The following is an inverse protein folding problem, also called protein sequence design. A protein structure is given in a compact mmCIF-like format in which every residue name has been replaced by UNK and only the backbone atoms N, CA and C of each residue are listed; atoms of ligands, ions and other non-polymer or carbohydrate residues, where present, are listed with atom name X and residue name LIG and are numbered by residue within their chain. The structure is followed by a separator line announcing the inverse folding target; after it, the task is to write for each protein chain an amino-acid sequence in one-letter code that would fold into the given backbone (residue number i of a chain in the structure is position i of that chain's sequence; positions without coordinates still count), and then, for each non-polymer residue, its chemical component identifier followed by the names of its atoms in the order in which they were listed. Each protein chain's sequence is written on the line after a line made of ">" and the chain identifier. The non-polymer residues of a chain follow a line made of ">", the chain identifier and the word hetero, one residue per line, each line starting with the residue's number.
data_IF_501893975034
#
_entry.id   IF_501893975034
#
_cell.length_a   1.000
_cell.length_b   1.000
_cell.length_c   1.000
_cell.angle_alpha   90.00
_cell.angle_beta   90.00
_cell.angle_gamma   90.00
#
_symmetry.space_group_name_H-M   'P 1'
#
loop_
_entity.id
_entity.type
_entity.pdbx_description
1 polymer ?
#
# COMPACT_ATOMS: atom_id res chain seq x y z
N UNK A 1 -29.53 -14.22 0.10
CA UNK A 1 -28.03 -14.73 0.58
C UNK A 1 -27.30 -13.44 -0.23
N UNK A 2 -27.18 -12.35 0.28
CA UNK A 2 -26.73 -11.18 0.30
C UNK A 2 -25.54 -11.66 0.20
N UNK A 3 -24.51 -11.43 -0.92
CA UNK A 3 -22.90 -11.37 -1.59
C UNK A 3 -22.75 -10.39 -1.06
N UNK A 4 -21.65 -10.60 0.35
CA UNK A 4 -20.99 -9.58 0.60
C UNK A 4 -20.04 -9.13 -0.63
N UNK A 5 -20.26 -7.67 -0.18
CA UNK A 5 -19.54 -6.97 -1.16
C UNK A 5 -17.73 -6.58 -1.20
N UNK A 6 -17.37 -7.13 -1.93
CA UNK A 6 -15.68 -7.07 -1.54
C UNK A 6 -15.18 -5.57 -1.12
N UNK A 7 -14.87 -5.38 -0.23
CA UNK A 7 -14.19 -4.31 0.40
C UNK A 7 -13.39 -3.52 -1.03
N UNK A 8 -12.35 -4.32 -1.44
CA UNK A 8 -11.66 -3.97 -2.35
C UNK A 8 -11.95 -4.52 -3.62
N UNK A 9 -11.47 -3.52 -4.86
CA UNK A 9 -11.80 -3.58 -5.65
C UNK A 9 -10.33 -3.39 -6.90
N UNK A 10 -9.69 -4.63 -7.32
CA UNK A 10 -8.53 -4.25 -8.18
C UNK A 10 -8.93 -4.31 -9.70
N UNK A 11 -8.28 -2.73 -10.02
CA UNK A 11 -8.21 -3.12 -11.15
C UNK A 11 -6.86 -3.24 -12.08
N UNK A 12 -7.87 -3.24 -14.03
CA UNK A 12 -6.00 -3.47 -15.16
C UNK A 12 -5.02 -2.76 -14.42
N UNK A 13 -5.15 -1.89 -14.12
CA UNK A 13 -4.11 -0.71 -14.77
C UNK A 13 -3.14 -0.76 -13.39
N UNK A 14 -3.11 -1.51 -12.31
CA UNK A 14 -1.90 -2.07 -11.12
C UNK A 14 -2.42 -1.02 -10.20
N UNK A 15 -3.87 -0.67 -9.63
CA UNK A 15 -4.66 -0.04 -8.39
C UNK A 15 -5.59 -1.10 -7.77
N UNK A 16 -6.11 -0.45 -6.60
CA UNK A 16 -6.79 -1.57 -5.89
C UNK A 16 -7.42 -0.09 -5.07
N UNK A 17 -8.98 -0.27 -5.65
CA UNK A 17 -9.69 0.88 -4.97
C UNK A 17 -10.53 0.18 -3.39
N UNK A 18 -10.77 0.80 -2.75
CA UNK A 18 -10.66 1.07 -0.90
C UNK A 18 -12.16 1.31 -1.10
N UNK A 19 -12.93 0.44 -1.17
CA UNK A 19 -14.31 1.20 -0.80
C UNK A 19 -15.01 1.50 0.74
N UNK A 20 -13.99 0.69 1.92
CA UNK A 20 -14.07 1.20 2.98
C UNK A 20 -13.56 3.04 3.27
N UNK A 21 -12.27 3.32 2.74
CA UNK A 21 -11.76 4.23 3.04
C UNK A 21 -11.50 5.50 1.66
N UNK A 22 -12.29 4.96 0.86
CA UNK A 22 -12.50 5.62 -0.84
C UNK A 22 -11.22 6.00 -0.81
N UNK A 23 -10.31 5.15 -0.69
CA UNK A 23 -8.76 5.26 -1.44
C UNK A 23 -8.47 4.42 -2.28
N UNK A 24 -7.32 5.13 -2.68
CA UNK A 24 -7.12 4.38 -4.52
C UNK A 24 -5.71 3.27 -3.48
N UNK A 25 -5.01 2.50 -4.02
CA UNK A 25 -4.07 1.28 -2.93
C UNK A 25 -3.22 1.51 -4.45
N UNK A 26 -1.95 0.93 -4.61
CA UNK A 26 -0.71 0.61 -5.57
C UNK A 26 -0.82 -0.81 -5.07
N UNK A 27 -1.23 -2.01 -6.39
CA UNK A 27 -0.73 -3.42 -6.05
C UNK A 27 0.21 -3.83 -5.31
N UNK A 28 1.76 -3.28 -5.77
CA UNK A 28 2.66 -3.00 -5.34
C UNK A 28 3.31 -1.82 -4.51
N UNK A 29 4.28 -2.71 -3.87
CA UNK A 29 4.61 -1.71 -2.58
C UNK A 29 6.08 -0.81 -3.18
N UNK A 30 6.87 -0.35 -2.86
CA UNK A 30 8.37 0.53 -2.63
C UNK A 30 9.16 -0.73 -2.87
N UNK A 31 9.04 -1.85 -2.01
CA UNK A 31 10.31 -2.87 -1.82
C UNK A 31 9.75 -3.92 -3.36
N UNK A 32 8.99 -4.31 -3.82
CA UNK A 32 8.55 -4.79 -4.78
C UNK A 32 8.90 -4.02 -6.22
N UNK A 33 9.04 -3.10 -6.46
CA UNK A 33 9.12 -2.11 -7.55
C UNK A 33 10.70 -1.96 -7.53
N UNK A 34 11.35 -1.53 -6.81
CA UNK A 34 12.46 -1.15 -6.23
C UNK A 34 13.14 -2.40 -5.88
N UNK A 35 12.94 -3.58 -5.80
CA UNK A 35 13.73 -4.99 -5.42
C UNK A 35 14.47 -4.65 -4.11
N UNK A 36 14.75 -3.65 -3.75
CA UNK A 36 15.12 -3.42 -2.44
C UNK A 36 14.56 -2.49 -0.91
N UNK A 37 14.88 -2.43 0.35
CA UNK A 37 13.88 -1.60 1.52
C UNK A 37 15.04 -0.16 0.91
N UNK A 38 13.90 0.64 1.74
CA UNK A 38 14.27 2.30 1.11
C UNK A 38 13.96 2.68 2.42
N UNK A 39 15.11 4.16 2.38
CA UNK A 39 15.09 5.24 3.36
C UNK A 39 13.72 5.91 3.41
N UNK A 40 13.16 6.67 4.93
CA UNK A 40 12.21 7.45 4.36
C UNK A 40 12.59 8.69 3.45
N UNK A 41 13.53 9.34 3.12
CA UNK A 41 13.59 10.03 2.27
C UNK A 41 14.06 9.18 0.94
N UNK A 42 14.18 8.24 0.70
CA UNK A 42 13.88 7.51 -0.35
C UNK A 42 12.20 7.21 -1.06
N UNK A 43 11.55 7.14 0.04
CA UNK A 43 10.42 6.96 0.35
C UNK A 43 10.08 8.38 -0.72
N UNK A 44 10.01 8.91 -0.44
CA UNK A 44 9.46 10.84 -0.17
C UNK A 44 9.79 10.70 -1.90
N UNK A 45 11.34 10.26 -2.45
CA UNK A 45 11.65 9.89 -3.55
C UNK A 45 10.84 9.51 -4.51
N UNK A 46 10.50 7.90 -4.35
CA UNK A 46 9.82 7.16 -4.64
C UNK A 46 8.37 7.83 -5.24
N UNK A 47 7.45 8.25 -4.02
CA UNK A 47 6.44 8.79 -4.52
C UNK A 47 6.09 10.18 -5.60
N UNK A 48 7.42 11.12 -5.31
CA UNK A 48 7.29 11.88 -6.21
C UNK A 48 7.73 11.24 -8.07
N UNK A 49 8.50 10.21 -8.11
CA UNK A 49 8.82 10.19 -8.89
C UNK A 49 7.48 9.11 -9.67
N UNK A 50 7.20 8.32 -8.76
CA UNK A 50 5.35 7.80 -9.45
C UNK A 50 4.56 9.04 -9.69
N UNK A 51 4.35 9.68 -8.78
CA UNK A 51 3.57 10.87 -9.36
C UNK A 51 4.15 11.86 -10.77
N UNK A 52 5.25 11.82 -11.08
CA UNK A 52 5.70 12.29 -12.02
C UNK A 52 5.61 11.89 -13.20
N UNK A 53 5.09 10.70 -13.04
CA UNK A 53 5.18 9.28 -14.08
C UNK A 53 3.63 9.20 -14.54
N UNK A 54 2.48 10.24 -13.54
CA UNK A 54 1.13 9.83 -13.18
C UNK A 54 0.68 8.63 -13.22
N UNK A 55 1.28 7.64 -12.55
CA UNK A 55 0.81 6.06 -12.65
C UNK A 55 -0.58 5.74 -12.34
N UNK A 56 -1.48 5.01 -13.02
CA UNK A 56 -2.18 4.86 -13.22
C UNK A 56 -3.00 5.80 -13.76
N UNK A 57 -2.84 7.11 -13.88
CA UNK A 57 -3.49 8.45 -14.66
C UNK A 57 -3.82 8.98 -13.15
N UNK A 58 -3.12 9.10 -12.03
CA UNK A 58 -3.11 9.53 -10.68
C UNK A 58 -1.83 10.10 -10.32
N UNK A 59 -1.82 11.21 -10.14
CA UNK A 59 -0.57 12.29 -9.58
C UNK A 59 -0.73 12.83 -8.72
N UNK A 60 -1.66 11.99 -7.28
CA UNK A 60 -1.69 12.59 -6.01
C UNK A 60 -1.04 11.14 -5.20
N UNK A 61 -0.59 10.60 -5.83
CA UNK A 61 0.33 9.40 -5.01
C UNK A 61 0.62 10.18 -3.38
N UNK A 62 0.82 9.48 -1.88
CA UNK A 62 1.17 9.34 -1.48
C UNK A 62 1.52 8.33 -0.05
N UNK A 63 2.31 9.00 1.04
CA UNK A 63 2.92 8.05 1.93
C UNK A 63 1.65 7.89 3.07
N UNK A 64 0.84 6.12 3.37
CA UNK A 64 -0.19 6.69 3.64
C UNK A 64 0.04 7.08 5.23
N UNK A 65 -1.15 7.18 6.00
CA UNK A 65 -1.13 7.89 7.52
C UNK A 65 -0.99 6.15 8.41
N UNK A 66 -0.82 6.69 9.51
CA UNK A 66 -1.15 5.13 10.35
C UNK A 66 -2.27 4.30 10.23
N UNK A 67 -3.97 5.53 10.42
CA UNK A 67 -4.45 4.70 10.32
C UNK A 67 -5.17 3.98 9.35
N UNK A 68 -4.47 4.68 8.22
CA UNK A 68 -4.61 3.99 6.78
C UNK A 68 -4.03 2.95 7.04
N UNK A 69 -2.45 2.94 6.95
CA UNK A 69 -1.77 1.72 6.70
C UNK A 69 -2.54 0.71 7.93
N UNK A 70 -2.62 0.60 8.97
CA UNK A 70 -3.90 0.06 9.87
C UNK A 70 -4.86 -0.77 9.34
N UNK A 71 -5.58 0.53 8.78
CA UNK A 71 -7.04 -0.32 8.21
C UNK A 71 -6.97 -1.24 7.04
N UNK A 72 -5.46 -1.60 6.59
CA UNK A 72 -4.93 -2.69 5.35
C UNK A 72 -4.76 -3.88 5.95
N UNK A 73 -4.56 -3.50 7.25
CA UNK A 73 -4.29 -4.71 8.04
C UNK A 73 -5.37 -6.09 8.53
N UNK A 74 -5.40 -7.10 8.25
CA UNK A 74 -6.41 -8.13 8.83
C UNK A 74 -5.80 -9.47 8.86
N UNK A 75 -6.24 -9.91 10.57
CA UNK A 75 -5.71 -10.78 10.83
C UNK A 75 -6.56 -12.33 10.07
N UNK A 76 -7.54 -12.22 9.77
CA UNK A 76 -8.06 -13.21 8.01
C UNK A 76 -7.28 -13.51 7.06
N UNK A 77 -6.82 -12.63 7.05
CA UNK A 77 -6.55 -12.63 5.47
C UNK A 77 -4.73 -12.82 5.82
N UNK A 78 -4.21 -13.26 4.67
CA UNK A 78 -2.96 -14.05 4.39
C UNK A 78 -2.41 -13.40 3.27
N UNK A 79 -1.45 -13.24 3.11
CA UNK A 79 -0.31 -12.86 2.14
C UNK A 79 1.03 -12.69 2.36
N UNK A 80 2.18 -12.98 1.58
CA UNK A 80 3.85 -13.24 2.02
C UNK A 80 4.76 -11.76 1.46
N UNK A 81 5.19 -12.10 2.20
CA UNK A 81 6.18 -10.61 2.57
C UNK A 81 7.55 -10.91 1.17
N UNK A 82 8.64 -10.39 0.75
CA UNK A 82 9.58 -10.22 0.01
C UNK A 82 10.67 -11.72 0.65
N UNK A 83 10.50 -11.82 1.37
CA UNK A 83 11.18 -13.40 2.37
C UNK A 83 10.29 -14.55 2.33
N UNK A 84 8.93 -14.39 2.18
CA UNK A 84 7.68 -15.77 2.21
C UNK A 84 7.28 -15.89 3.55
N UNK A 85 7.60 -15.01 4.51
CA UNK A 85 6.80 -14.83 5.88
C UNK A 85 5.48 -14.08 5.05
N UNK A 86 4.53 -14.75 6.61
CA UNK A 86 3.28 -14.46 6.42
C UNK A 86 2.83 -12.50 6.92
N UNK A 87 2.46 -12.08 6.19
CA UNK A 87 2.15 -10.77 6.41
C UNK A 87 0.43 -10.54 6.16
N UNK A 88 -0.23 -10.05 6.71
CA UNK A 88 -1.91 -10.06 7.34
C UNK A 88 -2.46 -9.10 6.05
N UNK A 89 -2.26 -8.76 5.08
CA UNK A 89 -2.64 -8.23 4.11
C UNK A 89 -3.38 -8.98 3.10
N UNK A 90 -4.50 -8.44 2.53
CA UNK A 90 -5.33 -9.36 1.54
C UNK A 90 -4.95 -9.55 -0.14
N UNK A 91 -4.89 -11.34 -0.32
CA UNK A 91 -3.83 -11.85 -1.16
C UNK A 91 -4.62 -10.73 -2.92
N UNK A 92 -5.03 -9.48 -2.79
CA UNK A 92 -5.43 -8.76 -3.88
C UNK A 92 -4.16 -8.36 -4.05
N UNK A 93 -3.84 -7.79 -2.60
CA UNK A 93 -2.10 -7.40 -3.03
C UNK A 93 -1.42 -7.94 -3.36
N UNK A 94 0.24 -7.67 -4.15
CA UNK A 94 1.08 -8.68 -4.76
C UNK A 94 1.93 -8.81 -3.57
N UNK A 95 2.07 -10.27 -3.55
CA UNK A 95 3.20 -11.06 -2.62
C UNK A 95 4.41 -10.45 -3.24
N UNK A 96 5.06 -10.60 -2.04
CA UNK A 96 6.47 -9.75 -1.90
C UNK A 96 6.69 -8.53 -1.64
N UNK A 97 5.73 -8.36 -0.83
CA UNK A 97 5.57 -6.30 0.49
C UNK A 97 6.43 -6.39 0.67
N UNK A 98 6.92 -5.44 1.84
CA UNK A 98 7.81 -5.42 2.74
C UNK A 98 7.26 -5.36 4.39
N UNK A 99 7.94 -6.28 5.05
CA UNK A 99 7.33 -6.59 6.34
C UNK A 99 6.67 -5.23 7.41
N UNK A 100 7.24 -4.26 6.86
CA UNK A 100 6.73 -3.15 7.19
C UNK A 100 6.71 -1.51 6.38
N UNK A 101 5.96 -0.77 6.27
CA UNK A 101 6.10 0.16 6.07
C UNK A 101 5.74 1.90 7.23
N UNK A 102 6.59 2.75 5.46
CA UNK A 102 6.38 4.10 6.09
C UNK A 102 4.95 4.49 6.30
N UNK A 103 4.70 5.28 7.41
CA UNK A 103 3.89 6.00 7.83
C UNK A 103 4.05 7.71 7.34
N UNK A 104 3.28 8.86 6.95
CA UNK A 104 3.18 9.99 7.43
C UNK A 104 3.31 11.07 8.67
N UNK A 105 3.58 9.69 9.51
CA UNK A 105 3.12 10.34 10.71
C UNK A 105 4.90 10.46 11.32
N UNK A 106 5.52 11.35 11.63
CA UNK A 106 6.67 10.80 12.41
C UNK A 106 6.38 10.77 14.47
N UNK A 107 6.52 10.02 15.06
CA UNK A 107 6.65 9.60 16.34
C UNK A 107 7.23 11.11 16.73
N UNK A 108 6.86 12.43 17.47
CA UNK A 108 7.41 13.00 17.89
C UNK A 108 7.36 14.63 17.57
N UNK A 109 6.71 15.06 16.48
CA UNK A 109 6.23 16.41 16.04
C UNK A 109 4.88 16.55 16.43
N UNK A 110 4.75 16.94 17.96
CA UNK A 110 3.75 17.93 18.33
C UNK A 110 4.11 19.08 17.68
N UNK A 111 2.83 19.76 16.69
CA UNK A 111 2.17 20.75 16.04
C UNK A 111 2.97 21.88 16.86
#
# INVERSE_FOLDING_TARGET
>A
MEKEKSRFLKNADGTIYDSQTSLTWMTNDSRIDLGKDISWNETEKYVNDVNGKSFAGHSDWRIPSGQEALSLFDKNKLNKDFKGGDIHLDSIFSPGAGNTTWTSETRGREA
#
